data_IF_094922587205
#
_entry.id   IF_094922587205
#
_cell.length_a   1.000
_cell.length_b   1.000
_cell.length_c   1.000
_cell.angle_alpha   90.00
_cell.angle_beta   90.00
_cell.angle_gamma   90.00
#
_symmetry.space_group_name_H-M   'P 1'
#
loop_
_entity.id
_entity.type
_entity.pdbx_description
1 polymer ?
#
# COMPACT_ATOMS: atom_id res chain seq x y z
N UNK A 1 20.02 21.95 35.69
CA UNK A 1 18.62 21.74 34.79
C UNK A 1 20.09 21.17 33.92
N UNK A 2 19.92 19.70 33.62
CA UNK A 2 20.31 19.94 32.59
C UNK A 2 20.07 19.46 31.04
N UNK A 3 19.91 20.05 30.65
CA UNK A 3 19.75 20.10 29.03
C UNK A 3 18.99 18.85 28.63
N UNK A 4 18.33 18.76 28.12
CA UNK A 4 17.37 17.63 27.13
C UNK A 4 18.75 16.49 26.49
N UNK A 5 18.63 15.03 27.07
CA UNK A 5 19.95 14.73 26.13
C UNK A 5 18.95 14.63 24.51
N UNK A 6 19.92 14.22 23.69
CA UNK A 6 19.23 14.17 22.23
C UNK A 6 19.07 12.73 22.66
N UNK A 7 17.75 12.41 22.57
CA UNK A 7 17.58 10.96 22.57
C UNK A 7 17.75 10.51 20.97
N UNK A 8 18.59 9.60 20.63
CA UNK A 8 19.13 9.04 19.52
C UNK A 8 18.25 8.68 18.77
N UNK A 9 17.41 10.25 17.65
CA UNK A 9 16.42 10.10 16.99
C UNK A 9 16.55 8.44 16.17
N UNK A 10 15.52 7.67 16.07
CA UNK A 10 15.44 6.67 14.77
C UNK A 10 15.63 7.78 13.52
N UNK A 11 16.38 6.90 12.98
CA UNK A 11 16.56 7.55 11.80
C UNK A 11 15.53 7.38 10.66
N UNK A 12 14.81 8.66 10.22
CA UNK A 12 13.13 8.48 9.37
C UNK A 12 13.77 8.49 8.05
N UNK A 13 13.02 7.96 7.43
CA UNK A 13 12.80 8.52 5.69
C UNK A 13 11.40 8.77 5.56
N UNK A 14 11.86 9.92 4.55
CA UNK A 14 10.50 10.27 3.99
C UNK A 14 9.82 9.86 2.70
N UNK A 15 8.91 9.47 2.71
CA UNK A 15 7.89 8.85 1.63
C UNK A 15 7.01 9.77 1.55
N UNK A 16 7.42 10.14 -0.04
CA UNK A 16 5.91 11.45 -0.75
C UNK A 16 5.09 11.21 -0.89
N UNK A 17 4.07 12.27 -0.95
CA UNK A 17 2.91 12.12 -0.93
C UNK A 17 2.33 11.53 -2.27
N UNK A 18 1.72 10.84 -2.80
CA UNK A 18 1.34 10.08 -3.53
C UNK A 18 0.17 8.83 -4.21
N UNK A 19 -0.02 8.35 -4.95
CA UNK A 19 -1.08 7.15 -5.20
C UNK A 19 -0.20 6.04 -5.09
N UNK A 20 -0.44 4.80 -4.65
CA UNK A 20 0.03 3.52 -5.30
C UNK A 20 -0.79 2.34 -5.29
N UNK A 21 -0.25 1.23 -5.35
CA UNK A 21 -1.38 -0.18 -5.59
C UNK A 21 -1.05 -0.87 -4.18
N UNK A 22 -1.95 -0.81 -3.32
CA UNK A 22 -2.21 -1.24 -1.87
C UNK A 22 -2.96 -3.02 -2.46
N UNK A 23 -2.02 -4.08 -1.71
CA UNK A 23 -2.64 -5.23 -1.66
C UNK A 23 -1.91 -6.50 -2.81
N UNK A 24 -2.74 -7.25 -3.58
CA UNK A 24 -2.47 -8.11 -4.11
C UNK A 24 -3.11 -8.28 -5.17
N UNK A 25 -3.05 -9.01 -6.12
CA UNK A 25 -3.99 -9.48 -7.62
C UNK A 25 -2.96 -11.06 -8.29
N UNK A 26 -4.06 -12.27 -8.36
CA UNK A 26 -3.14 -13.36 -8.99
C UNK A 26 -2.47 -12.53 -10.13
N UNK A 27 -2.49 -11.73 -11.20
CA UNK A 27 -1.98 -11.52 -12.35
C UNK A 27 -0.88 -10.83 -12.08
N UNK A 28 -0.48 -10.44 -11.14
CA UNK A 28 0.98 -9.81 -10.47
C UNK A 28 1.79 -10.73 -10.15
N UNK A 29 1.30 -11.45 -9.12
CA UNK A 29 1.91 -12.39 -8.45
C UNK A 29 2.12 -14.06 -8.83
N UNK A 30 2.12 -14.30 -9.63
CA UNK A 30 2.25 -15.55 -10.30
C UNK A 30 1.11 -16.12 -9.84
N UNK A 31 -0.20 -16.04 -9.31
CA UNK A 31 -0.99 -16.85 -8.49
C UNK A 31 -1.29 -17.06 -6.86
N UNK A 32 -0.12 -16.85 -6.30
CA UNK A 32 0.00 -16.77 -4.66
C UNK A 32 -0.14 -15.46 -4.52
N UNK A 33 -1.90 -14.87 -4.03
CA UNK A 33 -2.60 -13.86 -3.44
C UNK A 33 -3.32 -14.15 -2.36
N UNK A 34 -3.07 -13.98 -1.11
CA UNK A 34 -3.85 -13.90 0.23
C UNK A 34 -5.54 -13.51 -0.23
N UNK A 35 -6.71 -13.90 -0.17
CA UNK A 35 -7.90 -13.16 -0.36
C UNK A 35 -8.03 -11.73 0.30
N UNK A 36 -7.43 -11.95 1.39
CA UNK A 36 -7.93 -10.76 2.58
C UNK A 36 -6.72 -9.71 1.85
N UNK A 37 -6.18 -9.74 1.63
CA UNK A 37 -5.11 -8.59 0.51
C UNK A 37 -5.72 -8.04 -0.91
N UNK A 38 -7.11 -8.76 -1.43
CA UNK A 38 -8.24 -8.35 -1.95
C UNK A 38 -8.78 -7.55 -2.26
N UNK A 39 -9.25 -7.14 -2.71
CA UNK A 39 -8.57 -6.59 -4.33
C UNK A 39 -7.48 -5.54 -4.28
N UNK A 40 -6.52 -5.66 -5.31
CA UNK A 40 -5.77 -4.36 -4.99
C UNK A 40 -6.25 -3.48 -5.64
N UNK A 41 -6.15 -2.26 -5.07
CA UNK A 41 -6.34 -0.98 -4.56
C UNK A 41 -5.53 0.03 -4.46
N UNK A 42 -5.63 0.58 -5.90
CA UNK A 42 -4.98 2.04 -5.82
C UNK A 42 -5.74 3.29 -4.77
N UNK A 43 -4.60 3.88 -4.15
CA UNK A 43 -4.72 4.68 -2.99
C UNK A 43 -3.68 5.66 -2.98
N UNK A 44 -4.31 7.17 -2.34
CA UNK A 44 -3.47 7.90 -1.98
C UNK A 44 -3.13 8.02 -0.77
N UNK A 45 -1.80 8.72 -0.64
CA UNK A 45 -1.13 8.59 0.86
C UNK A 45 -0.50 10.03 0.95
N UNK A 46 -0.59 10.32 1.85
CA UNK A 46 0.32 12.08 1.96
C UNK A 46 1.32 11.75 2.30
N UNK A 47 2.22 12.67 2.29
CA UNK A 47 3.64 12.48 2.45
C UNK A 47 4.05 11.92 3.91
N UNK A 48 4.66 11.80 4.26
CA UNK A 48 4.69 11.02 6.18
C UNK A 48 6.47 10.04 5.87
N UNK A 49 6.58 10.51 7.37
CA UNK A 49 8.02 10.17 7.70
C UNK A 49 7.63 8.95 8.41
N UNK A 50 8.90 7.99 7.94
CA UNK A 50 8.92 6.74 8.84
C UNK A 50 10.19 5.82 9.21
N UNK A 51 10.19 4.94 10.45
CA UNK A 51 10.91 4.11 11.05
C UNK A 51 11.93 3.60 9.47
N UNK A 52 13.30 4.16 9.66
CA UNK A 52 14.41 3.26 8.20
C UNK A 52 14.65 1.69 9.05
N UNK A 53 14.55 1.20 10.20
CA UNK A 53 14.30 0.12 10.46
C UNK A 53 13.21 -0.04 11.94
N UNK A 54 13.14 -1.14 12.39
CA UNK A 54 12.50 -1.81 13.68
C UNK A 54 12.90 -0.50 14.36
N UNK A 55 12.25 -0.38 15.44
CA UNK A 55 12.75 0.05 17.17
C UNK A 55 13.63 -0.65 17.78
N UNK A 56 14.55 -0.53 18.07
CA UNK A 56 15.60 -1.30 18.90
C UNK A 56 15.61 -1.50 20.54
N UNK A 57 15.61 -2.48 21.05
CA UNK A 57 15.93 -2.69 22.62
C UNK A 57 16.36 -1.09 23.10
N UNK A 58 17.95 -0.90 22.61
CA UNK A 58 17.89 0.59 22.94
C UNK A 58 17.46 1.47 23.07
N UNK A 59 16.49 1.61 21.70
CA UNK A 59 15.68 3.06 21.93
C UNK A 59 14.60 2.60 22.73
N UNK A 60 13.77 1.44 23.22
CA UNK A 60 12.89 1.33 23.79
C UNK A 60 13.10 1.62 25.42
N UNK A 61 14.04 0.96 25.25
CA UNK A 61 14.85 1.17 26.74
C UNK A 61 15.24 2.42 27.40
N UNK A 62 15.50 3.61 26.20
CA UNK A 62 15.19 4.97 26.81
C UNK A 62 13.48 5.48 27.46
N UNK A 63 13.02 5.04 26.82
CA UNK A 63 11.08 5.18 27.15
C UNK A 63 10.97 4.96 28.65
N UNK A 64 11.33 3.41 28.49
CA UNK A 64 11.12 2.74 29.74
C UNK A 64 12.19 3.46 30.85
N UNK A 65 13.46 3.53 30.76
CA UNK A 65 14.01 4.73 32.02
C UNK A 65 13.76 5.87 31.87
N UNK A 66 12.64 6.48 30.74
CA UNK A 66 11.96 7.72 31.22
C UNK A 66 10.85 7.74 32.44
N UNK A 67 10.31 6.48 32.97
CA UNK A 67 8.80 6.01 33.16
C UNK A 67 7.70 5.99 32.51
N UNK A 68 7.67 6.20 31.07
CA UNK A 68 6.84 5.90 29.76
C UNK A 68 6.41 5.08 29.60
N UNK A 69 7.24 3.84 29.17
CA UNK A 69 7.26 2.95 28.83
C UNK A 69 7.11 1.37 29.73
N UNK A 70 6.17 0.69 29.13
CA UNK A 70 6.37 -0.86 30.03
C UNK A 70 7.77 -1.36 29.59
N UNK A 71 8.01 -2.59 30.81
CA UNK A 71 9.05 -3.50 30.23
C UNK A 71 8.33 -4.61 29.38
N UNK A 72 9.37 -5.18 27.97
CA UNK A 72 8.30 -6.12 27.97
C UNK A 72 8.22 -7.11 28.31
N UNK A 73 7.38 -8.40 27.96
CA UNK A 73 6.65 -8.95 28.24
C UNK A 73 7.41 -9.96 29.37
N UNK A 74 8.80 -10.03 28.47
CA UNK A 74 9.74 -11.08 29.14
C UNK A 74 11.04 -10.25 28.39
N UNK A 75 11.95 -10.07 29.12
CA UNK A 75 13.87 -10.06 28.55
C UNK A 75 14.41 -11.04 27.63
N UNK A 76 13.82 -12.23 27.46
CA UNK A 76 14.58 -13.13 26.39
C UNK A 76 13.72 -13.26 24.68
N UNK A 77 14.63 -13.92 24.08
CA UNK A 77 14.32 -14.21 22.86
C UNK A 77 14.36 -15.65 22.90
N UNK A 78 13.84 -16.24 21.59
CA UNK A 78 14.01 -17.85 21.39
C UNK A 78 14.39 -18.47 22.17
N UNK A 79 16.33 -17.99 21.62
CA UNK A 79 17.37 -18.72 21.63
C UNK A 79 18.52 -17.78 23.10
N UNK A 80 18.07 -16.36 23.53
CA UNK A 80 18.80 -15.43 24.18
C UNK A 80 17.73 -15.68 25.52
N UNK A 81 18.31 -15.74 26.41
CA UNK A 81 17.71 -15.65 28.06
C UNK A 81 17.98 -14.39 28.67
N UNK A 82 19.34 -13.77 28.04
CA UNK A 82 19.09 -12.55 28.38
C UNK A 82 19.32 -11.51 27.36
N UNK A 83 18.48 -11.39 26.55
CA UNK A 83 18.38 -10.49 25.09
C UNK A 83 17.89 -8.66 25.53
N UNK A 84 17.20 -8.60 26.18
CA UNK A 84 16.88 -6.91 25.69
C UNK A 84 17.34 -6.20 27.00
N UNK A 85 18.37 -6.38 28.00
CA UNK A 85 19.04 -5.62 28.29
C UNK A 85 20.49 -5.83 28.55
N UNK A 86 20.89 -7.08 27.14
CA UNK A 86 22.23 -7.37 26.82
C UNK A 86 22.76 -5.81 26.29
N UNK A 87 23.76 -5.54 26.07
CA UNK A 87 24.72 -4.64 25.48
C UNK A 87 24.83 -4.92 24.04
N UNK A 88 24.67 -6.59 23.87
CA UNK A 88 25.61 -7.12 22.57
C UNK A 88 23.91 -6.95 21.89
N UNK A 89 22.66 -6.90 22.28
CA UNK A 89 21.61 -6.73 21.49
C UNK A 89 20.45 -5.70 21.97
N UNK A 90 21.66 -4.51 21.73
CA UNK A 90 20.87 -3.02 21.91
C UNK A 90 20.50 -2.83 20.49
N UNK A 91 20.93 -2.98 19.47
CA UNK A 91 21.04 -2.75 18.02
C UNK A 91 19.97 -3.81 17.19
N UNK A 92 19.36 -5.00 18.21
CA UNK A 92 18.35 -5.33 17.82
C UNK A 92 16.72 -5.26 18.04
N UNK A 93 16.08 -6.01 17.29
CA UNK A 93 14.47 -5.09 17.37
C UNK A 93 14.05 -5.68 19.13
N UNK A 94 13.03 -4.75 19.40
CA UNK A 94 12.41 -4.90 21.03
C UNK A 94 11.00 -5.67 20.36
N UNK A 95 10.90 -6.77 20.95
CA UNK A 95 10.37 -8.03 20.99
C UNK A 95 9.35 -8.19 22.43
N UNK A 96 8.22 -9.02 22.47
CA UNK A 96 7.63 -9.06 23.70
C UNK A 96 6.77 -8.17 23.85
N UNK A 97 6.43 -7.19 23.10
CA UNK A 97 5.60 -6.09 22.97
C UNK A 97 4.23 -6.31 22.39
N UNK A 98 3.20 -5.60 22.96
CA UNK A 98 1.48 -5.70 22.14
C UNK A 98 1.90 -4.31 22.19
N UNK A 99 0.26 -4.31 21.23
CA UNK A 99 0.02 -3.00 20.35
C UNK A 99 0.08 -1.82 21.27
N UNK A 100 -0.58 -2.20 22.36
CA UNK A 100 -0.54 -0.89 23.15
C UNK A 100 1.30 0.17 24.04
N UNK A 101 1.81 -1.31 24.04
CA UNK A 101 3.37 -0.32 24.02
C UNK A 101 4.11 -0.66 23.13
N UNK A 102 4.12 -0.89 21.93
CA UNK A 102 4.16 -0.54 20.66
C UNK A 102 3.99 1.36 20.62
N UNK A 103 2.64 1.58 20.32
CA UNK A 103 1.76 2.51 20.13
C UNK A 103 2.17 3.80 21.39
N UNK A 104 2.45 3.46 22.67
CA UNK A 104 3.17 4.04 23.87
C UNK A 104 4.04 4.62 23.62
N UNK A 105 5.04 3.73 23.12
CA UNK A 105 6.47 3.97 22.70
C UNK A 105 6.19 5.27 21.58
N UNK A 106 5.94 4.99 20.47
CA UNK A 106 5.80 6.11 19.30
C UNK A 106 5.10 6.97 19.77
N UNK A 107 3.97 7.53 20.69
CA UNK A 107 3.41 8.43 21.10
C UNK A 107 4.79 9.31 22.16
N UNK A 108 5.34 8.59 23.18
CA UNK A 108 6.53 9.28 23.50
C UNK A 108 7.68 9.62 22.91
N UNK A 109 7.98 9.14 21.50
CA UNK A 109 8.68 9.48 21.09
C UNK A 109 8.39 10.87 19.72
N UNK A 110 6.97 10.92 20.16
CA UNK A 110 6.39 12.58 19.30
C UNK A 110 6.06 11.65 17.91
N UNK A 111 5.49 10.64 17.91
CA UNK A 111 5.12 9.38 15.93
C UNK A 111 4.04 8.86 16.69
N UNK A 112 3.56 7.94 15.63
CA UNK A 112 2.73 7.31 16.24
C UNK A 112 2.84 6.15 15.37
N UNK A 113 2.33 4.82 15.31
CA UNK A 113 2.31 3.67 14.64
C UNK A 113 1.92 3.98 13.43
N UNK A 114 2.57 3.57 12.59
CA UNK A 114 2.52 3.81 10.49
C UNK A 114 0.84 3.07 10.13
N UNK A 115 -0.29 3.66 9.41
CA UNK A 115 -1.08 2.62 9.06
C UNK A 115 -0.52 1.34 8.32
N UNK A 116 -1.86 0.59 7.96
CA UNK A 116 -1.19 -0.73 7.17
C UNK A 116 -0.65 -0.17 5.63
N UNK A 117 -1.56 1.03 4.92
CA UNK A 117 -1.57 1.24 3.49
C UNK A 117 0.16 2.25 4.12
N UNK A 118 0.50 2.91 4.94
CA UNK A 118 1.73 3.22 4.92
C UNK A 118 2.86 2.83 4.97
N UNK A 119 2.52 1.67 5.68
CA UNK A 119 3.95 0.56 5.79
C UNK A 119 3.99 -0.02 4.48
N UNK A 120 2.84 -0.58 3.72
CA UNK A 120 2.82 -0.81 2.70
C UNK A 120 3.56 -0.15 1.71
N UNK A 121 3.18 0.97 1.35
CA UNK A 121 3.64 2.02 0.17
C UNK A 121 5.18 1.98 1.19
N UNK A 122 5.81 1.82 2.40
CA UNK A 122 7.14 2.19 2.41
C UNK A 122 7.95 0.84 2.27
N UNK A 123 7.37 0.27 2.45
CA UNK A 123 7.86 -1.45 1.86
C UNK A 123 8.16 -1.65 0.22
N UNK A 124 6.87 -1.58 -0.08
CA UNK A 124 6.66 -1.82 -1.57
C UNK A 124 7.22 -0.56 -2.79
N UNK A 125 6.90 0.64 -2.36
CA UNK A 125 7.32 1.72 -3.63
C UNK A 125 5.92 1.81 -4.59
N UNK A 126 5.90 2.48 -5.76
CA UNK A 126 4.84 2.86 -6.84
C UNK A 126 4.47 1.65 -7.49
N UNK A 127 5.01 0.60 -7.18
CA UNK A 127 4.98 -0.75 -8.35
C UNK A 127 4.79 -1.81 -7.61
N UNK A 128 3.91 -2.76 -8.14
CA UNK A 128 3.38 -3.79 -7.49
C UNK A 128 4.71 -4.68 -7.36
N UNK A 129 5.25 -4.71 -6.06
CA UNK A 129 6.83 -5.41 -5.72
C UNK A 129 6.39 -6.50 -4.86
N UNK A 130 6.27 -7.70 -4.44
CA UNK A 130 6.44 -8.66 -3.96
C UNK A 130 7.14 -8.44 -2.29
N UNK A 131 8.70 -8.29 -2.72
CA UNK A 131 9.43 -7.82 -1.72
C UNK A 131 9.92 -6.20 -1.54
N UNK A 132 10.61 -5.78 -0.98
CA UNK A 132 10.85 -4.45 -0.53
C UNK A 132 12.03 -4.07 -1.81
N UNK A 133 13.18 -5.36 -2.47
CA UNK A 133 13.74 -4.90 -3.41
C UNK A 133 13.38 -5.12 -4.86
N UNK A 134 11.92 -5.97 -5.00
CA UNK A 134 11.58 -6.56 -5.98
C UNK A 134 10.62 -7.64 -5.93
N UNK A 135 10.73 -8.62 -7.31
CA UNK A 135 9.88 -9.54 -7.17
C UNK A 135 10.93 -11.00 -6.93
N UNK A 136 12.45 -10.88 -7.26
CA UNK A 136 13.12 -12.54 -6.79
C UNK A 136 12.76 -12.86 -5.65
N UNK A 137 12.68 -14.26 -5.13
CA UNK A 137 12.11 -14.90 -4.30
C UNK A 137 13.30 -14.64 -2.92
N UNK A 138 13.00 -14.43 -1.72
CA UNK A 138 13.91 -13.70 -0.84
C UNK A 138 15.07 -15.23 -0.70
N UNK A 139 16.02 -15.09 0.07
CA UNK A 139 17.28 -15.52 0.50
C UNK A 139 17.62 -15.57 1.98
N UNK A 140 18.45 -16.15 2.66
CA UNK A 140 19.53 -16.58 3.64
C UNK A 140 20.18 -15.20 3.56
N UNK A 141 20.72 -14.87 2.74
CA UNK A 141 21.76 -13.59 2.68
C UNK A 141 20.91 -12.14 2.24
N UNK A 142 19.76 -12.28 1.69
CA UNK A 142 19.17 -11.08 1.53
C UNK A 142 18.00 -10.68 2.97
N UNK A 143 17.65 -11.47 3.54
CA UNK A 143 16.62 -11.56 5.16
C UNK A 143 16.89 -12.51 5.90
N UNK A 144 16.09 -12.37 6.84
CA UNK A 144 15.67 -13.46 7.85
C UNK A 144 14.69 -14.01 7.93
N UNK A 145 14.63 -15.14 7.96
CA UNK A 145 13.33 -16.14 7.69
C UNK A 145 13.31 -17.12 7.48
N UNK A 146 12.51 -18.12 7.28
CA UNK A 146 12.30 -19.17 7.35
C UNK A 146 11.76 -19.82 5.84
N UNK A 147 13.10 -20.11 5.06
CA UNK A 147 12.96 -20.82 3.84
C UNK A 147 12.42 -22.28 3.95
N UNK A 148 11.49 -22.91 3.13
CA UNK A 148 11.14 -24.13 2.63
C UNK A 148 11.68 -24.81 2.39
N UNK A 149 12.83 -25.75 2.72
CA UNK A 149 13.22 -27.06 2.65
C UNK A 149 12.20 -28.17 2.40
N UNK A 150 13.01 -28.79 1.10
CA UNK A 150 12.67 -30.50 0.71
C UNK A 150 13.30 -31.27 1.18
N UNK A 151 13.43 -32.67 1.66
CA UNK A 151 14.31 -33.58 1.44
C UNK A 151 14.05 -34.25 0.20
N UNK A 152 14.58 -35.22 -0.21
CA UNK A 152 14.53 -36.05 -1.53
C UNK A 152 13.60 -36.79 -1.81
N UNK A 153 12.40 -37.06 -0.17
CA UNK A 153 11.20 -37.99 0.05
C UNK A 153 9.91 -36.86 -0.58
N UNK A 154 10.24 -35.65 -0.80
CA UNK A 154 9.60 -34.42 -0.49
C UNK A 154 9.18 -34.20 0.01
N UNK A 155 9.34 -34.27 1.32
CA UNK A 155 8.80 -33.92 2.93
C UNK A 155 9.75 -32.72 2.70
N UNK A 156 8.73 -30.97 2.92
CA UNK A 156 9.11 -29.77 3.27
C UNK A 156 9.02 -29.55 4.45
N UNK A 157 9.64 -28.85 5.01
CA UNK A 157 9.65 -27.81 6.03
C UNK A 157 10.55 -26.83 6.02
N UNK A 158 9.87 -25.65 6.90
CA UNK A 158 10.46 -24.67 7.24
C UNK A 158 11.41 -24.55 7.89
N UNK A 159 12.62 -23.96 7.40
CA UNK A 159 14.05 -24.09 8.49
C UNK A 159 14.26 -22.78 8.33
N UNK A 160 14.44 -21.63 9.88
CA UNK A 160 14.39 -20.46 9.53
C UNK A 160 16.21 -20.42 9.66
N UNK A 161 16.81 -19.36 8.46
CA UNK A 161 17.98 -19.14 8.50
C UNK A 161 18.59 -18.76 9.43
N UNK A 162 18.54 -18.03 10.47
CA UNK A 162 18.86 -17.47 12.37
C UNK A 162 18.63 -18.50 13.18
N UNK A 163 16.85 -18.44 12.98
CA UNK A 163 16.09 -19.05 14.34
C UNK A 163 16.10 -18.12 15.83
N UNK A 164 16.16 -16.57 14.99
CA UNK A 164 15.81 -15.38 16.46
C UNK A 164 16.25 -14.55 15.48
N UNK A 165 16.08 -12.88 16.43
CA UNK A 165 16.31 -12.11 15.88
C UNK A 165 17.60 -11.55 15.02
N UNK A 166 18.15 -10.65 14.48
CA UNK A 166 19.28 -10.24 13.86
C UNK A 166 19.24 -8.39 14.38
N UNK A 167 20.45 -8.31 14.34
CA UNK A 167 20.14 -6.57 14.29
C UNK A 167 19.63 -5.64 13.50
N UNK A 168 19.14 -4.69 13.82
CA UNK A 168 18.70 -4.05 12.58
C UNK A 168 19.68 -3.53 11.33
N UNK A 169 19.37 -3.42 10.30
CA UNK A 169 20.13 -3.29 9.06
C UNK A 169 20.93 -4.37 8.84
N UNK A 170 21.03 -5.62 9.33
CA UNK A 170 22.02 -6.62 9.04
C UNK A 170 21.82 -6.73 7.23
N UNK A 171 20.82 -6.38 6.96
CA UNK A 171 20.38 -7.02 5.59
C UNK A 171 20.83 -5.67 4.76
N UNK A 172 21.65 -4.80 4.49
CA UNK A 172 21.09 -4.06 3.57
C UNK A 172 20.74 -3.53 2.19
N UNK A 173 20.77 -5.19 1.73
CA UNK A 173 19.84 -5.94 0.67
C UNK A 173 18.38 -5.57 0.82
N UNK A 174 18.04 -5.45 1.76
CA UNK A 174 16.53 -5.79 2.34
C UNK A 174 15.86 -4.20 2.43
N UNK A 175 16.58 -3.19 1.44
CA UNK A 175 16.16 -1.89 1.29
C UNK A 175 14.64 -1.94 0.41
N UNK A 176 13.82 -1.14 0.96
CA UNK A 176 12.87 -0.60 0.21
C UNK A 176 13.17 0.36 -0.74
N UNK A 177 11.98 0.55 -1.77
CA UNK A 177 12.09 1.70 -2.95
C UNK A 177 12.64 2.97 -1.86
N UNK A 178 12.68 3.22 -1.03
CA UNK A 178 12.32 4.69 -0.44
C UNK A 178 13.53 4.59 0.53
N UNK A 179 14.51 3.54 0.89
CA UNK A 179 15.28 3.64 1.61
C UNK A 179 14.96 2.92 3.06
N UNK A 180 13.69 2.29 2.81
CA UNK A 180 13.13 1.47 4.80
C UNK A 180 14.05 0.36 4.50
N UNK A 181 15.11 -0.27 5.32
CA UNK A 181 15.38 -1.38 5.69
C UNK A 181 14.49 -2.49 6.42
N UNK A 182 14.45 -3.46 6.32
CA UNK A 182 13.94 -4.62 7.00
C UNK A 182 12.68 -4.64 7.35
N UNK A 183 12.10 -4.17 6.06
CA UNK A 183 10.58 -4.16 6.04
C UNK A 183 10.00 -5.89 5.65
N UNK A 184 10.40 -6.72 5.48
CA UNK A 184 10.13 -8.08 5.89
C UNK A 184 11.39 -8.79 6.47
N UNK A 185 10.85 -10.00 7.03
CA UNK A 185 11.70 -10.86 7.54
C UNK A 185 11.95 -9.86 9.19
N UNK A 186 12.98 -10.52 9.95
CA UNK A 186 13.28 -10.26 11.05
C UNK A 186 12.10 -10.45 12.15
N UNK A 187 11.61 -9.27 12.21
CA UNK A 187 10.58 -8.90 13.11
C UNK A 187 9.12 -8.88 12.15
N UNK A 188 7.60 -9.33 12.92
CA UNK A 188 6.54 -8.63 12.08
C UNK A 188 6.39 -7.41 12.99
N UNK A 189 5.61 -6.39 12.31
CA UNK A 189 5.31 -4.97 12.63
C UNK A 189 4.29 -4.71 13.19
N UNK A 190 3.70 -3.94 14.34
CA UNK A 190 2.25 -3.28 14.80
C UNK A 190 2.29 -2.26 13.70
N UNK A 191 0.91 -2.40 13.42
CA UNK A 191 0.92 -1.08 12.19
C UNK A 191 -0.80 -0.51 12.93
N UNK A 192 -1.23 0.68 13.22
CA UNK A 192 -2.28 1.35 13.73
C UNK A 192 -3.51 0.60 13.17
N UNK A 193 -3.61 -0.11 12.36
CA UNK A 193 -5.07 -0.61 11.84
C UNK A 193 -5.52 -1.73 12.81
N UNK A 194 -6.80 -1.70 12.78
CA UNK A 194 -7.60 -3.20 13.20
C UNK A 194 -7.77 -3.77 12.16
N UNK A 195 -8.01 -5.15 12.63
CA UNK A 195 -8.12 -6.19 11.54
C UNK A 195 -9.16 -6.27 11.17
N UNK A 196 -10.25 -6.43 9.80
CA UNK A 196 -10.69 -7.04 9.33
C UNK A 196 -10.76 -7.39 7.50
N UNK A 197 -11.16 -8.68 7.33
CA UNK A 197 -10.91 -9.31 6.40
C UNK A 197 -11.92 -8.40 5.52
N UNK A 198 -12.50 -8.03 5.09
CA UNK A 198 -13.27 -7.33 4.26
C UNK A 198 -12.70 -5.98 3.66
N UNK A 199 -12.05 -5.40 4.44
CA UNK A 199 -11.50 -3.85 4.76
C UNK A 199 -10.88 -3.26 2.94
N UNK A 200 -10.36 -4.39 2.85
CA UNK A 200 -10.28 -3.74 1.22
C UNK A 200 -11.29 -3.91 0.33
N UNK A 201 -12.43 -3.90 0.53
CA UNK A 201 -13.50 -3.63 -0.10
C UNK A 201 -14.38 -2.50 0.43
N UNK A 202 -13.93 -2.15 1.32
CA UNK A 202 -14.31 -1.03 1.37
C UNK A 202 -13.82 0.29 1.57
N UNK A 203 -12.10 0.30 1.82
CA UNK A 203 -11.19 1.06 2.21
C UNK A 203 -11.33 2.44 1.12
N UNK A 204 -11.19 3.83 1.86
CA UNK A 204 -11.10 4.72 1.33
C UNK A 204 -10.02 4.76 0.30
N UNK A 205 -10.27 5.87 -0.41
CA UNK A 205 -8.98 6.00 -1.28
C UNK A 205 -8.41 7.28 -0.77
N UNK A 206 -8.33 8.03 -0.31
CA UNK A 206 -7.14 8.94 0.34
C UNK A 206 -7.07 8.53 1.81
N UNK A 207 -5.83 7.93 2.58
CA UNK A 207 -5.14 7.81 4.04
C UNK A 207 -5.86 7.02 4.99
N UNK A 208 -6.05 5.62 4.24
CA UNK A 208 -6.99 4.94 4.36
C UNK A 208 -6.03 4.54 6.16
N UNK A 209 -7.32 4.68 6.84
CA UNK A 209 -6.71 4.50 8.69
C UNK A 209 -6.95 2.86 8.84
N UNK A 210 -7.55 2.20 8.35
CA UNK A 210 -8.14 0.76 9.30
C UNK A 210 -9.65 1.08 8.92
N UNK A 211 -10.36 -0.22 9.53
CA UNK A 211 -11.06 -0.04 10.24
C UNK A 211 -11.59 0.30 11.31
N UNK A 212 -12.71 1.39 12.15
CA UNK A 212 -12.60 1.61 13.12
C UNK A 212 -12.98 0.87 14.61
N UNK A 213 -13.70 -0.10 14.05
CA UNK A 213 -13.31 -1.82 15.22
C UNK A 213 -13.50 -2.67 14.43
N UNK A 214 -12.73 -3.83 15.45
CA UNK A 214 -12.45 -5.08 14.74
C UNK A 214 -13.32 -6.25 15.76
N UNK A 215 -14.07 -6.57 15.19
CA UNK A 215 -15.42 -7.85 15.53
C UNK A 215 -14.47 -8.85 16.97
N UNK A 216 -13.15 -8.81 16.63
CA UNK A 216 -12.62 -9.41 17.58
C UNK A 216 -11.43 -8.84 18.68
N UNK A 217 -11.25 -7.53 18.68
CA UNK A 217 -10.44 -6.41 18.62
C UNK A 217 -8.86 -6.75 18.27
N UNK A 218 -8.79 -7.37 17.33
CA UNK A 218 -7.52 -7.70 16.38
C UNK A 218 -6.89 -6.47 15.94
N UNK A 219 -5.35 -6.44 15.94
CA UNK A 219 -4.64 -5.12 15.16
C UNK A 219 -3.95 -6.16 14.13
N UNK A 220 -3.53 -5.19 13.17
CA UNK A 220 -2.82 -5.92 12.18
C UNK A 220 -1.41 -5.78 12.59
N UNK A 221 -0.50 -6.72 11.98
CA UNK A 221 1.33 -7.27 12.14
C UNK A 221 1.36 -6.92 10.64
N UNK A 222 2.68 -6.67 9.94
CA UNK A 222 3.10 -7.00 8.43
C UNK A 222 4.53 -7.47 8.76
N UNK A 223 4.97 -7.44 7.56
CA UNK A 223 6.43 -8.22 7.09
C UNK A 223 6.94 -9.36 7.23
N UNK A 224 5.76 -10.11 8.24
CA UNK A 224 6.75 -11.25 8.40
C UNK A 224 7.67 -11.25 9.55
N UNK A 225 8.55 -12.34 9.93
CA UNK A 225 9.20 -12.73 11.42
C UNK A 225 10.45 -13.28 10.45
N UNK A 226 11.39 -13.40 11.59
CA UNK A 226 12.94 -14.91 10.76
C UNK A 226 11.58 -15.97 11.10
N UNK A 227 11.19 -16.28 11.65
CA UNK A 227 10.26 -17.70 11.84
C UNK A 227 8.89 -17.79 10.79
N UNK A 228 8.87 -16.80 9.81
CA UNK A 228 7.60 -16.84 8.98
C UNK A 228 8.55 -17.15 7.12
N UNK A 229 7.44 -18.06 6.43
CA UNK A 229 7.63 -18.48 5.44
C UNK A 229 7.20 -17.27 4.48
N UNK A 230 8.05 -16.84 3.32
CA UNK A 230 7.56 -16.13 2.41
C UNK A 230 6.50 -15.63 1.57
N UNK A 231 5.70 -16.75 1.89
CA UNK A 231 3.71 -16.91 1.04
C UNK A 231 2.84 -16.81 2.53
N UNK A 232 3.35 -16.82 3.48
CA UNK A 232 2.80 -16.78 5.02
C UNK A 232 2.83 -15.42 5.73
N UNK A 233 3.93 -14.57 5.48
CA UNK A 233 4.13 -13.19 5.99
C UNK A 233 5.35 -12.37 5.42
N UNK A 234 6.60 -13.24 5.19
CA UNK A 234 7.67 -12.47 4.90
C UNK A 234 7.23 -11.73 2.98
N UNK A 235 6.67 -10.72 2.85
CA UNK A 235 6.03 -10.33 1.74
C UNK A 235 5.27 -8.81 2.13
N UNK A 236 5.19 -7.91 0.97
CA UNK A 236 5.01 -6.12 1.06
C UNK A 236 3.28 -6.30 1.14
N UNK A 237 2.54 -7.54 1.14
CA UNK A 237 1.05 -7.19 1.71
C UNK A 237 0.18 -8.55 2.19
N UNK A 238 1.05 -9.52 2.39
CA UNK A 238 -0.02 -10.14 3.68
C UNK A 238 -0.57 -9.79 4.76
N UNK A 239 -1.24 -9.86 5.35
CA UNK A 239 -2.17 -9.24 6.19
C UNK A 239 -2.47 -9.88 7.75
N UNK A 240 -1.79 -9.62 8.33
CA UNK A 240 -1.74 -10.99 9.45
C UNK A 240 -2.49 -10.32 10.77
N UNK A 241 -3.48 -10.92 11.69
CA UNK A 241 -4.34 -10.74 12.63
C UNK A 241 -3.39 -11.32 14.07
N UNK A 242 -3.89 -10.26 14.46
CA UNK A 242 -3.20 -10.56 16.27
C UNK A 242 -3.96 -10.15 17.10
N UNK A 243 -4.06 -10.52 18.49
CA UNK A 243 -4.54 -9.82 19.59
C UNK A 243 -3.96 -8.90 19.83
N UNK A 244 -4.69 -7.78 20.08
CA UNK A 244 -3.87 -6.64 20.63
C UNK A 244 -2.99 -7.25 21.95
N UNK A 245 -3.53 -7.81 23.02
CA UNK A 245 -2.26 -8.36 23.67
C UNK A 245 -1.71 -9.06 23.80
N UNK A 246 -1.16 -9.89 22.53
CA UNK A 246 -0.40 -10.93 21.89
C UNK A 246 1.14 -10.41 21.76
N UNK A 247 2.24 -11.31 22.25
CA UNK A 247 3.56 -10.50 22.71
C UNK A 247 4.11 -11.95 22.43
N UNK A 248 5.08 -11.93 21.71
CA UNK A 248 5.84 -12.78 21.24
C UNK A 248 7.32 -12.31 20.96
N UNK A 249 8.40 -13.00 20.65
CA UNK A 249 9.03 -13.31 20.34
C UNK A 249 9.92 -12.84 18.42
N UNK A 250 8.32 -12.69 17.88
CA UNK A 250 8.30 -12.58 16.49
C UNK A 250 7.64 -11.50 16.26
N UNK A 251 7.10 -10.40 16.99
CA UNK A 251 6.48 -9.54 16.78
C UNK A 251 7.19 -8.26 17.43
N UNK A 252 7.75 -7.17 16.51
CA UNK A 252 8.20 -5.68 16.90
C UNK A 252 7.29 -5.25 16.41
N UNK A 253 7.77 -3.79 16.56
CA UNK A 253 6.83 -2.52 15.69
C UNK A 253 8.07 -1.37 14.95
N UNK A 254 7.72 -0.70 14.22
CA UNK A 254 8.39 0.77 13.54
C UNK A 254 7.49 2.12 13.91
N UNK A 255 8.11 3.28 14.14
CA UNK A 255 6.99 4.21 14.14
C UNK A 255 6.74 5.29 12.96
N UNK A 256 6.19 5.74 12.32
CA UNK A 256 5.83 6.97 11.45
C UNK A 256 5.29 8.02 12.04
N UNK A 257 5.87 9.27 11.19
CA UNK A 257 4.78 10.47 12.18
C UNK A 257 4.06 11.44 10.76
N UNK A 258 3.39 12.03 10.47
CA UNK A 258 3.13 12.80 9.13
C UNK A 258 4.42 13.52 9.20
N UNK A 259 4.21 14.50 7.41
CA UNK A 259 5.10 15.37 7.23
C UNK A 259 4.79 17.08 7.25
N UNK A 260 3.58 17.42 7.48
CA UNK A 260 2.85 17.75 7.58
C UNK A 260 2.21 18.91 6.73
N UNK A 261 1.93 19.91 6.79
CA UNK A 261 1.03 20.75 5.04
C UNK A 261 2.18 21.39 3.94
N UNK A 262 3.51 21.07 4.97
CA UNK A 262 4.81 22.18 4.33
C UNK A 262 6.13 21.03 4.03
N UNK A 263 5.88 19.60 4.03
CA UNK A 263 6.89 19.00 4.13
C UNK A 263 7.97 18.29 2.89
N UNK A 264 7.96 19.50 1.95
CA UNK A 264 9.37 19.20 0.85
C UNK A 264 10.82 19.38 1.89
N UNK A 265 11.41 18.81 2.13
CA UNK A 265 12.68 19.14 2.78
C UNK A 265 13.52 19.78 1.75
N UNK A 266 13.99 20.68 2.64
CA UNK A 266 15.36 21.44 2.01
C UNK A 266 16.65 20.26 2.20
N UNK A 267 17.28 20.35 1.34
CA UNK A 267 17.85 18.87 1.43
C UNK A 267 19.01 19.34 2.53
N UNK A 268 19.42 18.46 3.73
CA UNK A 268 20.47 18.85 4.98
C UNK A 268 21.81 17.87 4.31
N UNK A 269 23.30 18.20 4.22
CA UNK A 269 24.00 17.56 3.90
C UNK A 269 24.07 16.12 4.68
N UNK A 270 24.00 15.25 3.72
CA UNK A 270 24.45 13.80 4.47
C UNK A 270 25.54 13.42 3.91
N UNK A 271 26.79 12.95 4.20
CA UNK A 271 27.99 12.44 3.55
C UNK A 271 27.47 11.72 2.31
N UNK A 272 27.90 11.76 1.46
CA UNK A 272 27.41 11.45 -0.08
C UNK A 272 28.25 9.73 0.11
N UNK A 273 27.17 8.68 -0.09
CA UNK A 273 27.56 7.32 -1.17
C UNK A 273 26.97 7.51 -2.35
N UNK A 274 28.02 7.14 -3.42
CA UNK A 274 27.78 7.44 -4.79
C UNK A 274 26.11 7.96 -5.26
N UNK A 275 25.92 8.32 -5.93
CA UNK A 275 24.61 8.99 -6.21
C UNK A 275 24.22 7.99 -7.53
N UNK A 276 23.32 7.04 -6.87
CA UNK A 276 22.08 6.31 -7.67
C UNK A 276 21.31 7.26 -7.53
N UNK A 277 20.91 7.59 -9.10
CA UNK A 277 19.83 8.84 -9.41
C UNK A 277 18.75 8.33 -8.58
N UNK A 278 18.41 9.73 -7.66
CA UNK A 278 16.80 9.34 -6.76
C UNK A 278 15.79 9.63 -8.11
N UNK A 279 15.26 8.12 -8.10
CA UNK A 279 14.13 8.74 -8.86
C UNK A 279 13.14 9.65 -9.15
N UNK A 280 13.52 10.96 -9.87
CA UNK A 280 12.72 11.74 -9.61
C UNK A 280 11.17 11.13 -9.92
N UNK A 281 9.77 11.55 -8.99
CA UNK A 281 8.83 11.11 -9.57
C UNK A 281 8.73 10.85 -11.31
N UNK A 282 8.65 9.82 -11.59
CA UNK A 282 8.58 9.87 -12.93
C UNK A 282 6.89 10.17 -13.31
N UNK A 283 6.51 11.05 -13.90
CA UNK A 283 5.15 11.29 -13.91
C UNK A 283 4.88 10.12 -14.94
N UNK A 284 3.68 9.57 -13.66
CA UNK A 284 3.06 7.69 -14.58
C UNK A 284 2.83 8.11 -16.36
N UNK A 285 3.43 7.44 -17.12
CA UNK A 285 3.39 7.98 -18.93
C UNK A 285 1.94 8.02 -18.97
N UNK A 286 1.74 9.23 -19.24
CA UNK A 286 0.42 9.39 -20.40
C UNK A 286 0.33 9.27 -21.00
N UNK A 287 0.12 8.50 -21.95
CA UNK A 287 -0.78 7.41 -21.87
C UNK A 287 -0.36 6.35 -21.12
N UNK A 288 -1.13 5.25 -19.96
CA UNK A 288 -0.75 4.14 -19.37
C UNK A 288 -1.09 2.92 -20.55
N UNK A 289 -0.48 2.45 -21.08
CA UNK A 289 -0.49 1.27 -21.67
C UNK A 289 -0.06 -0.15 -21.14
N UNK A 290 -0.81 -0.69 -21.02
CA UNK A 290 -0.23 -2.26 -20.97
C UNK A 290 -0.75 -3.58 -21.61
N UNK A 291 -0.39 -4.47 -21.90
CA UNK A 291 -0.59 -5.28 -23.09
C UNK A 291 -1.26 -6.72 -21.72
N UNK A 292 -2.52 -7.22 -21.92
CA UNK A 292 -3.34 -7.58 -21.01
C UNK A 292 -3.89 -9.02 -22.09
N UNK A 293 -4.09 -10.14 -21.33
CA UNK A 293 -4.60 -11.43 -22.20
C UNK A 293 -5.68 -12.29 -21.47
N UNK A 294 -5.84 -13.37 -22.00
CA UNK A 294 -6.30 -14.34 -20.80
C UNK A 294 -6.49 -14.43 -19.65
N UNK A 295 -5.22 -14.28 -19.06
CA UNK A 295 -4.82 -13.77 -17.68
C UNK A 295 -5.52 -13.37 -16.87
N UNK A 296 -6.13 -12.12 -17.59
CA UNK A 296 -6.37 -10.63 -17.16
C UNK A 296 -5.24 -10.24 -16.67
N UNK A 297 -5.76 -9.38 -15.44
CA UNK A 297 -4.65 -7.82 -14.94
C UNK A 297 -5.38 -6.79 -14.88
N UNK A 298 -4.44 -5.88 -14.50
CA UNK A 298 -4.79 -4.56 -14.01
C UNK A 298 -4.51 -3.31 -14.45
N UNK A 299 -4.78 -2.52 -15.75
CA UNK A 299 -4.05 -1.16 -15.97
C UNK A 299 -4.68 0.13 -14.96
N UNK A 300 -4.18 0.86 -14.78
CA UNK A 300 -4.20 2.22 -13.98
C UNK A 300 -3.55 3.20 -14.17
N UNK A 301 -3.97 4.59 -14.24
CA UNK A 301 -3.55 5.56 -14.11
C UNK A 301 -3.96 6.69 -13.11
N UNK A 302 -2.84 7.42 -12.81
CA UNK A 302 -3.38 8.77 -11.86
C UNK A 302 -3.17 10.10 -12.81
N UNK A 303 -4.19 10.93 -11.94
CA UNK A 303 -3.87 12.61 -12.35
C UNK A 303 -3.78 13.29 -11.17
N UNK A 304 -3.99 14.12 -11.40
CA UNK A 304 -3.24 15.23 -10.24
C UNK A 304 -5.00 15.28 -9.59
N UNK A 305 -6.06 14.99 -9.87
CA UNK A 305 -7.28 15.40 -8.62
C UNK A 305 -7.92 13.73 -8.54
N UNK A 306 -7.51 12.61 -9.34
CA UNK A 306 -8.50 11.45 -9.62
C UNK A 306 -7.39 10.33 -10.46
N UNK A 307 -8.00 8.98 -9.87
CA UNK A 307 -7.41 7.82 -10.17
C UNK A 307 -8.47 7.15 -10.90
N UNK A 308 -7.87 6.30 -12.31
CA UNK A 308 -8.52 5.45 -13.08
C UNK A 308 -8.19 4.34 -12.62
N UNK A 309 -8.46 3.12 -12.51
CA UNK A 309 -7.91 1.44 -12.33
C UNK A 309 -8.71 1.03 -12.85
N UNK A 310 -8.56 -0.05 -13.94
CA UNK A 310 -9.16 -0.81 -14.81
C UNK A 310 -8.93 -2.12 -14.33
N UNK A 311 -9.52 -3.52 -14.38
CA UNK A 311 -9.36 -4.61 -13.89
C UNK A 311 -9.70 -5.89 -14.27
N UNK A 312 -8.82 -6.19 -15.30
CA UNK A 312 -9.42 -7.03 -16.68
C UNK A 312 -9.57 -8.47 -15.58
N UNK A 313 -11.03 -9.57 -15.28
CA UNK A 313 -10.41 -10.52 -14.87
C UNK A 313 -9.74 -11.64 -14.98
N UNK A 314 -9.53 -12.52 -14.70
CA UNK A 314 -9.08 -13.92 -15.66
C UNK A 314 -10.11 -14.81 -16.35
N UNK A 315 -9.92 -14.39 -17.38
CA UNK A 315 -11.02 -15.46 -18.74
C UNK A 315 -11.54 -14.00 -19.22
N UNK A 316 -11.43 -13.13 -18.98
CA UNK A 316 -12.27 -11.65 -19.50
C UNK A 316 -12.07 -11.27 -20.76
N UNK A 317 -10.92 -11.85 -21.67
CA UNK A 317 -10.30 -11.77 -23.01
C UNK A 317 -10.16 -13.20 -23.29
N UNK A 318 -10.52 -13.24 -25.05
CA UNK A 318 -10.46 -14.25 -26.08
C UNK A 318 -8.40 -14.04 -26.20
N UNK A 319 -7.89 -12.76 -26.60
CA UNK A 319 -7.15 -12.80 -27.00
C UNK A 319 -6.24 -11.79 -26.12
N UNK A 320 -4.83 -11.80 -26.74
CA UNK A 320 -4.08 -10.18 -25.79
C UNK A 320 -4.33 -9.18 -27.00
N UNK A 321 -4.48 -8.18 -25.88
CA UNK A 321 -4.73 -6.86 -26.60
C UNK A 321 -3.86 -5.66 -25.96
N UNK A 322 -3.55 -4.47 -26.34
CA UNK A 322 -2.49 -3.76 -25.59
C UNK A 322 -3.92 -2.40 -25.86
N UNK A 323 -3.96 -2.87 -23.77
CA UNK A 323 -4.72 -1.63 -23.27
C UNK A 323 -4.21 -0.51 -23.38
N UNK A 324 -4.81 0.65 -23.95
CA UNK A 324 -4.33 2.55 -23.61
C UNK A 324 -5.36 3.19 -22.73
N UNK A 325 -4.98 3.63 -21.56
CA UNK A 325 -5.71 4.31 -20.91
C UNK A 325 -5.20 5.47 -20.76
N UNK A 326 -6.38 6.94 -21.51
CA UNK A 326 -5.62 8.14 -21.65
C UNK A 326 -7.24 8.90 -21.24
N UNK A 327 -6.45 9.86 -21.07
CA UNK A 327 -7.08 11.27 -20.33
C UNK A 327 -7.12 12.14 -21.21
N UNK A 328 -8.24 12.25 -22.39
CA UNK A 328 -8.34 13.37 -23.01
C UNK A 328 -8.98 14.80 -22.26
N UNK A 329 -8.33 15.85 -22.22
CA UNK A 329 -8.63 17.16 -21.98
C UNK A 329 -9.33 17.03 -23.88
N UNK A 330 -10.32 17.48 -24.28
CA UNK A 330 -10.66 18.06 -25.33
C UNK A 330 -10.96 19.06 -25.30
N UNK A 331 -9.72 20.01 -26.39
CA UNK A 331 -9.86 20.73 -26.83
C UNK A 331 -11.19 21.20 -27.59
N UNK A 332 -12.31 21.81 -27.13
CA UNK A 332 -13.93 22.24 -27.54
C UNK A 332 -14.74 21.34 -27.97
N UNK A 333 -15.20 21.07 -26.69
CA UNK A 333 -16.85 19.77 -26.84
C UNK A 333 -17.72 20.86 -27.03
N UNK A 334 -18.17 21.31 -28.44
CA UNK A 334 -20.14 21.95 -28.31
C UNK A 334 -20.75 20.58 -27.91
N UNK A 335 -21.49 21.03 -26.82
CA UNK A 335 -22.87 20.09 -26.51
C UNK A 335 -23.33 19.80 -25.48
N UNK A 336 -24.39 19.17 -25.00
CA UNK A 336 -24.92 18.97 -23.34
C UNK A 336 -24.24 18.02 -22.40
N UNK A 337 -22.64 17.95 -22.69
CA UNK A 337 -22.09 17.64 -21.99
C UNK A 337 -21.04 18.69 -20.62
N UNK A 338 -22.00 19.30 -20.54
CA UNK A 338 -21.09 21.09 -19.59
C UNK A 338 -21.66 19.99 -18.08
N UNK A 339 -20.14 19.50 -17.67
CA UNK A 339 -20.24 18.34 -16.22
C UNK A 339 -19.51 17.21 -16.50
N UNK A 340 -19.07 16.71 -17.72
CA UNK A 340 -18.16 15.38 -17.51
C UNK A 340 -16.53 16.63 -17.31
N UNK A 341 -15.31 16.24 -16.27
CA UNK A 341 -14.39 16.04 -16.25
C UNK A 341 -13.20 15.43 -16.48
N UNK A 342 -13.82 14.18 -16.19
CA UNK A 342 -13.37 12.92 -16.61
C UNK A 342 -13.74 12.11 -18.12
N UNK A 343 -12.67 12.03 -19.26
CA UNK A 343 -12.73 11.15 -20.31
C UNK A 343 -11.83 10.28 -19.80
N UNK A 344 -12.06 8.91 -20.25
CA UNK A 344 -10.97 7.82 -20.44
C UNK A 344 -11.30 7.03 -21.51
N UNK A 345 -10.80 7.09 -22.50
CA UNK A 345 -10.41 5.77 -23.74
C UNK A 345 -9.65 4.46 -23.20
N UNK A 346 -10.38 3.76 -23.27
CA UNK A 346 -10.05 2.30 -23.52
C UNK A 346 -10.18 1.73 -24.53
N UNK A 347 -9.22 1.63 -25.32
CA UNK A 347 -9.05 0.99 -26.61
C UNK A 347 -7.89 -0.71 -26.48
N UNK A 348 -8.30 -0.95 -27.68
CA UNK A 348 -7.01 -2.23 -28.20
C UNK A 348 -6.72 -1.53 -29.76
N UNK A 349 -5.44 -1.94 -29.51
CA UNK A 349 -4.88 -2.41 -31.19
C UNK A 349 -5.64 -3.35 -32.06
N UNK A 350 -6.14 -4.77 -30.83
CA UNK A 350 -6.54 -5.52 -31.88
C UNK A 350 -7.80 -5.95 -31.63
N UNK A 351 -8.99 -7.05 -32.44
CA UNK A 351 -9.94 -7.25 -31.96
C UNK A 351 -9.94 -7.76 -30.54
N UNK A 352 -10.44 -6.94 -29.57
CA UNK A 352 -10.52 -8.34 -28.07
C UNK A 352 -11.98 -8.46 -27.85
N UNK A 353 -12.39 -9.58 -27.88
CA UNK A 353 -13.62 -9.81 -27.06
C UNK A 353 -13.39 -10.45 -25.49
N UNK A 354 -14.64 -9.06 -24.77
CA UNK A 354 -14.64 -9.21 -23.82
C UNK A 354 -15.41 -10.68 -23.73
N UNK A 355 -15.29 -11.36 -22.37
CA UNK A 355 -15.97 -12.90 -22.26
C UNK A 355 -16.61 -12.04 -20.46
N UNK A 356 -16.08 -11.67 -20.36
CA UNK A 356 -16.69 -10.88 -19.20
C UNK A 356 -16.63 -9.42 -18.77
N UNK A 357 -17.65 -8.61 -18.35
CA UNK A 357 -17.60 -7.38 -17.70
C UNK A 357 -16.15 -6.91 -17.08
N UNK A 358 -15.66 -6.03 -17.75
CA UNK A 358 -14.35 -4.92 -17.34
C UNK A 358 -14.61 -4.09 -15.70
N UNK A 359 -13.61 -4.29 -14.45
CA UNK A 359 -14.31 -3.54 -13.30
C UNK A 359 -13.24 -1.96 -13.70
N UNK A 360 -14.09 -1.41 -13.48
CA UNK A 360 -13.68 -0.13 -13.39
C UNK A 360 -13.71 0.80 -12.13
N UNK A 361 -12.54 1.11 -11.29
CA UNK A 361 -12.51 1.61 -10.35
C UNK A 361 -12.38 3.22 -10.78
N UNK A 362 -13.09 4.29 -10.27
CA UNK A 362 -12.50 5.76 -10.43
C UNK A 362 -12.53 6.64 -8.85
N UNK A 363 -11.54 7.35 -8.51
CA UNK A 363 -11.14 7.76 -6.97
C UNK A 363 -10.70 9.12 -7.54
N UNK A 364 -11.53 9.89 -6.43
CA UNK A 364 -11.50 11.55 -6.93
C UNK A 364 -11.13 12.41 -4.87
N UNK A 365 -9.61 13.41 -5.37
CA UNK A 365 -9.14 13.65 -4.26
C UNK A 365 -10.02 14.81 -3.43
N UNK A 366 -10.76 16.11 -4.13
CA UNK A 366 -12.20 16.83 -2.81
C UNK A 366 -13.10 15.62 -2.86
N UNK A 367 -13.24 16.29 -2.40
CA UNK A 367 -15.43 15.90 -1.68
C UNK A 367 -15.90 17.03 -2.19
N UNK A 368 -15.43 17.76 -3.10
CA UNK A 368 -16.15 19.08 -4.20
C UNK A 368 -16.57 18.04 -5.55
N UNK A 369 -15.68 17.28 -5.98
CA UNK A 369 -16.22 17.25 -7.23
C UNK A 369 -17.40 17.05 -7.43
N UNK A 370 -17.65 15.16 -7.07
CA UNK A 370 -18.81 14.83 -7.37
C UNK A 370 -19.19 14.04 -6.52
N UNK A 371 -20.34 14.10 -6.12
CA UNK A 371 -21.37 13.09 -4.64
C UNK A 371 -21.56 12.07 -5.38
N UNK A 372 -21.17 11.02 -5.03
CA UNK A 372 -21.26 9.21 -5.38
C UNK A 372 -22.78 8.99 -5.63
N UNK A 373 -23.27 10.05 -4.97
CA UNK A 373 -25.24 9.59 -4.62
C UNK A 373 -25.84 9.91 -6.25
N UNK A 374 -24.80 10.89 -7.26
CA UNK A 374 -25.11 11.45 -8.24
C UNK A 374 -24.95 11.60 -9.67
N UNK A 375 -23.82 10.45 -9.38
CA UNK A 375 -22.67 9.62 -10.62
C UNK A 375 -23.45 8.67 -11.21
N UNK A 376 -23.12 9.20 -12.65
CA UNK A 376 -24.28 8.47 -14.12
C UNK A 376 -22.72 8.22 -14.61
N UNK A 377 -22.42 7.22 -14.86
CA UNK A 377 -21.25 6.36 -16.41
C UNK A 377 -21.80 6.44 -17.33
N UNK A 378 -21.41 6.85 -18.25
CA UNK A 378 -21.65 7.13 -19.64
C UNK A 378 -20.50 6.41 -20.81
N UNK A 379 -21.03 5.75 -21.51
CA UNK A 379 -20.37 5.26 -22.84
C UNK A 379 -20.58 6.32 -24.27
N UNK A 380 -19.50 6.55 -25.10
CA UNK A 380 -20.30 7.19 -26.41
C UNK A 380 -19.96 5.72 -27.51
N UNK A 381 -21.14 6.18 -28.49
CA UNK A 381 -21.66 5.65 -29.16
C UNK A 381 -21.91 5.94 -30.61
N UNK A 382 -21.07 6.41 -31.44
CA UNK A 382 -21.14 7.28 -32.83
C UNK A 382 -21.14 8.54 -31.72
N UNK A 383 -22.01 9.98 -31.86
CA UNK A 383 -22.44 10.80 -31.32
C UNK A 383 -23.04 10.83 -30.57
N UNK A 384 -23.48 9.57 -29.82
CA UNK A 384 -24.17 10.08 -28.30
C UNK A 384 -23.58 9.51 -27.13
N UNK A 385 -24.32 9.39 -26.12
CA UNK A 385 -23.71 9.02 -25.18
C UNK A 385 -24.92 8.18 -24.10
N UNK A 386 -24.69 7.37 -23.44
CA UNK A 386 -25.39 5.79 -22.97
C UNK A 386 -25.11 5.27 -22.12
N UNK A 387 -25.91 4.51 -21.46
CA UNK A 387 -25.68 4.13 -19.89
C UNK A 387 -25.36 2.37 -20.21
N UNK A 388 -26.40 2.02 -21.63
CA UNK A 388 -26.63 0.39 -21.36
C UNK A 388 -25.30 -0.06 -21.32
N UNK A 389 -24.81 -1.49 -20.82
CA UNK A 389 -23.88 -2.04 -20.44
C UNK A 389 -22.75 -1.46 -19.16
N UNK A 390 -23.30 -0.39 -18.08
CA UNK A 390 -22.73 -0.25 -17.49
C UNK A 390 -23.57 -0.16 -16.56
N UNK A 391 -22.93 -0.64 -15.41
CA UNK A 391 -23.44 -1.00 -14.17
C UNK A 391 -22.18 -0.55 -12.58
N UNK A 392 -23.08 0.54 -12.31
CA UNK A 392 -22.48 0.73 -11.01
C UNK A 392 -22.54 0.44 -10.10
N UNK A 393 -21.29 -0.87 -9.55
CA UNK A 393 -21.40 -1.77 -8.63
C UNK A 393 -21.47 -1.41 -7.15
N UNK A 394 -21.03 -0.07 -6.62
CA UNK A 394 -20.83 0.50 -5.47
C UNK A 394 -20.24 2.32 -5.72
N UNK A 395 -20.64 3.06 -4.67
CA UNK A 395 -20.75 4.10 -4.63
C UNK A 395 -20.56 5.07 -3.14
N UNK A 396 -19.49 5.39 -3.44
CA UNK A 396 -18.57 5.84 -1.57
C UNK A 396 -18.53 7.59 -2.16
N UNK A 397 -18.59 8.31 -0.81
CA UNK A 397 -17.76 9.57 -1.30
C UNK A 397 -16.06 9.61 -1.59
N UNK A 398 -15.82 10.03 -2.56
CA UNK A 398 -14.83 10.23 -2.96
C UNK A 398 -13.84 8.53 -4.24
N UNK A 399 -15.15 7.60 -4.15
CA UNK A 399 -15.19 6.77 -5.15
C UNK A 399 -16.36 6.42 -6.36
N UNK A 400 -16.25 5.48 -7.20
CA UNK A 400 -17.05 4.31 -8.03
C UNK A 400 -16.51 3.61 -8.44
N UNK A 401 -17.45 2.29 -8.00
CA UNK A 401 -16.65 1.18 -8.62
C UNK A 401 -18.01 0.75 -10.04
N UNK A 402 -17.59 0.17 -10.62
CA UNK A 402 -18.47 0.04 -12.25
C UNK A 402 -18.33 -1.07 -12.56
N UNK A 403 -19.32 -1.80 -13.49
CA UNK A 403 -18.21 -2.77 -14.59
C UNK A 403 -19.03 -2.85 -15.82
N UNK A 404 -18.35 -2.57 -16.44
CA UNK A 404 -18.11 -2.34 -17.61
C UNK A 404 -18.02 -3.03 -19.09
N UNK A 405 -18.90 -3.33 -19.97
CA UNK A 405 -19.03 -4.97 -21.32
C UNK A 405 -18.28 -4.43 -22.75
N UNK A 406 -17.93 -3.69 -22.52
CA UNK A 406 -17.36 -3.19 -23.95
C UNK A 406 -16.24 -1.95 -23.97
N UNK A 407 -15.41 -1.98 -24.88
CA UNK A 407 -14.49 -0.97 -24.85
C UNK A 407 -14.82 0.38 -25.56
N UNK A 408 -14.17 1.41 -25.07
CA UNK A 408 -14.89 3.10 -25.42
C UNK A 408 -14.54 4.11 -25.21
N UNK A 409 -15.38 4.83 -25.34
CA UNK A 409 -14.71 6.07 -24.97
C UNK A 409 -15.96 6.62 -23.48
N UNK A 410 -15.49 6.64 -22.11
CA UNK A 410 -16.36 6.96 -20.77
C UNK A 410 -16.32 8.35 -20.55
N UNK A 411 -17.37 8.67 -20.03
CA UNK A 411 -17.70 10.11 -19.17
C UNK A 411 -18.34 10.12 -17.98
N UNK A 412 -18.04 10.60 -17.06
CA UNK A 412 -19.08 10.67 -15.44
C UNK A 412 -19.57 12.18 -15.61
N UNK A 413 -20.99 11.69 -15.11
CA UNK A 413 -21.57 13.34 -14.93
C UNK A 413 -22.23 12.92 -13.37
N UNK A 414 -21.56 14.41 -12.58
CA UNK A 414 -22.19 13.94 -11.44
C UNK A 414 -22.46 15.68 -11.32
N UNK A 415 -23.52 15.89 -9.62
CA UNK A 415 -23.26 17.40 -8.94
C UNK A 415 -21.94 17.61 -8.70
N UNK A 416 -21.58 18.76 -9.42
CA UNK A 416 -20.42 19.29 -8.46
C UNK A 416 -20.94 21.00 -8.00
N UNK A 417 -20.77 21.52 -6.54
CA UNK A 417 -21.09 22.53 -6.47
C UNK A 417 -21.26 23.90 -6.95
N UNK A 418 -21.54 24.01 -7.80
CA UNK A 418 -22.06 25.89 -8.45
C UNK A 418 -22.76 25.54 -9.96
N UNK A 419 -23.71 25.70 -9.76
CA UNK A 419 -24.73 26.18 -11.40
C UNK A 419 -25.54 25.04 -12.10
N UNK A 420 -26.68 25.30 -12.01
CA UNK A 420 -27.41 24.57 -12.66
C UNK A 420 -28.19 25.82 -14.00
N UNK A 421 -28.34 25.63 -15.25
CA UNK A 421 -29.13 26.11 -16.57
C UNK A 421 -28.85 27.54 -16.94
N UNK A 422 -28.84 27.52 -18.13
CA UNK A 422 -29.70 27.17 -19.27
C UNK A 422 -29.88 26.61 -20.43
N UNK A 423 -30.61 26.37 -20.55
CA UNK A 423 -31.82 25.84 -21.86
C UNK A 423 -30.99 26.75 -23.26
N UNK A 424 -30.86 26.35 -24.78
CA UNK A 424 -31.41 26.59 -25.86
C UNK A 424 -30.85 26.17 -26.70
N UNK A 425 -31.84 25.86 -28.21
CA UNK A 425 -32.00 24.97 -29.36
C UNK A 425 -31.73 25.39 -30.47
N UNK A 426 -30.86 24.53 -31.32
CA UNK A 426 -31.29 24.19 -33.01
C UNK A 426 -30.45 24.84 -33.41
N UNK A 427 -29.88 24.45 -34.69
CA UNK A 427 -30.39 23.40 -36.04
C UNK A 427 -29.31 23.09 -36.92
N UNK A 428 -28.86 22.11 -37.55
CA UNK A 428 -28.58 21.72 -38.72
C UNK A 428 -27.45 20.29 -38.90
#
# INVERSE_FOLDING_TARGET
>A
MPIASEAIANEEVFVPAGSFLRGCSSDFNNGKCDGDAKPINAIYLDAFYIDKTEVTNGQYNNCVAAGVCQLPLTTESETRPNYYYNPSYTNYPVIQVDWNRANQYCSWASKRLPTEAEWEKAARGTEIRWYPWGNEDPTCERINFAPLKCDTGGNCRTYPCVGDTVAVGSYPANVSFYGVLDMVGNVREWVSDFYEKPYYLSAPYYNPQGPTVSAKGEHLVRGGSWADHRLNGNNTWVRIDEADIYQTERIGFRCARDAGPGGTPTPTPVPTPTPVPTPTPTPLPHPASKELGAAGGVLWQTYEDHLTLLEVPAGGLSTTAQFTLTYAQLPDMQGDLQGFNHFLTLSSEQAATLNLPLRLRLGFDKLSGVKAETVQLYRQEGSTWITQGLTIAQSYPGYIIASIDKLGVYGLLGETYRLHLPLMLRDE
#
